data_IF_026735281572
#
_entry.id   IF_026735281572
#
_cell.length_a   1.000
_cell.length_b   1.000
_cell.length_c   1.000
_cell.angle_alpha   90.00
_cell.angle_beta   90.00
_cell.angle_gamma   90.00
#
_symmetry.space_group_name_H-M   'P 1'
#
loop_
_entity.id
_entity.type
_entity.pdbx_description
1 polymer ?
#
# COMPACT_ATOMS: atom_id res chain seq x y z
N UNK A 1 17.16 9.89 -10.42
CA UNK A 1 16.04 10.77 -10.42
C UNK A 1 15.09 10.42 -11.72
N UNK A 2 13.84 10.50 -11.69
CA UNK A 2 13.61 10.18 -12.69
C UNK A 2 13.54 10.89 -13.74
N UNK A 3 13.51 10.94 -14.96
CA UNK A 3 13.55 12.00 -16.27
C UNK A 3 12.27 12.43 -16.07
N UNK A 4 12.25 13.57 -16.28
CA UNK A 4 10.90 13.84 -16.66
C UNK A 4 10.91 14.34 -18.34
N UNK A 5 10.05 14.32 -18.74
CA UNK A 5 9.92 14.32 -20.40
C UNK A 5 10.04 15.69 -20.58
N UNK A 6 11.07 15.82 -21.95
CA UNK A 6 10.90 17.41 -22.33
C UNK A 6 9.28 17.54 -23.27
N UNK A 7 8.51 18.08 -22.35
CA UNK A 7 7.25 18.54 -23.21
C UNK A 7 6.67 19.97 -22.61
N UNK A 8 6.67 20.50 -23.60
CA UNK A 8 6.57 22.11 -23.27
C UNK A 8 5.30 22.46 -21.96
N UNK A 9 4.23 21.14 -22.13
CA UNK A 9 3.00 21.27 -21.14
C UNK A 9 3.09 20.93 -19.88
N UNK A 10 4.73 20.76 -19.47
CA UNK A 10 4.76 20.06 -18.33
C UNK A 10 5.40 21.33 -17.28
N UNK A 11 4.74 21.77 -16.21
CA UNK A 11 5.05 22.71 -15.63
C UNK A 11 5.58 21.69 -14.42
N UNK A 12 6.81 22.04 -13.85
CA UNK A 12 7.62 22.07 -12.67
C UNK A 12 7.32 22.71 -11.72
N UNK A 13 6.25 22.57 -10.61
CA UNK A 13 6.49 23.49 -9.66
C UNK A 13 7.10 22.80 -8.13
N UNK A 14 7.09 24.11 -7.37
CA UNK A 14 7.11 23.57 -6.08
C UNK A 14 6.02 23.22 -5.42
N UNK A 15 6.24 21.96 -4.36
CA UNK A 15 5.14 20.79 -3.31
C UNK A 15 4.91 21.97 -2.73
N UNK A 16 3.45 22.42 -2.34
CA UNK A 16 2.61 23.04 -1.77
C UNK A 16 2.60 22.23 -0.04
N UNK A 17 4.31 21.74 0.76
CA UNK A 17 3.92 20.84 1.36
C UNK A 17 2.86 21.38 3.10
N UNK A 18 2.87 22.42 3.40
CA UNK A 18 1.59 23.10 4.45
C UNK A 18 -0.02 22.68 4.04
N UNK A 19 -0.03 22.77 2.68
CA UNK A 19 -1.26 22.74 1.89
C UNK A 19 -1.39 21.30 2.58
N UNK A 20 -0.80 19.73 1.85
CA UNK A 20 -1.03 18.84 1.92
C UNK A 20 -0.48 18.02 3.20
N UNK A 21 -0.25 18.58 4.14
CA UNK A 21 0.08 18.15 5.74
C UNK A 21 -1.43 18.64 6.08
N UNK A 22 -2.17 19.91 5.85
CA UNK A 22 -2.92 20.18 6.40
C UNK A 22 -4.37 19.57 5.79
N UNK A 23 -4.24 19.17 4.27
CA UNK A 23 -5.23 18.57 4.27
C UNK A 23 -5.41 16.63 4.44
N UNK A 24 -4.18 15.97 4.63
CA UNK A 24 -3.77 14.81 5.22
C UNK A 24 -4.49 14.61 6.74
N UNK A 25 -4.18 15.96 7.40
CA UNK A 25 -4.81 16.33 8.99
C UNK A 25 -6.24 16.09 8.84
N UNK A 26 -6.93 16.54 7.90
CA UNK A 26 -8.83 16.91 8.15
C UNK A 26 -9.05 15.25 7.34
N UNK A 27 -8.02 14.68 6.68
CA UNK A 27 -8.75 13.69 6.21
C UNK A 27 -8.21 12.28 7.28
N UNK A 28 -7.72 12.27 7.83
CA UNK A 28 -7.00 11.91 8.90
C UNK A 28 -8.61 11.59 10.45
N UNK A 29 -8.83 13.27 10.62
CA UNK A 29 -9.82 13.25 11.79
C UNK A 29 -11.49 12.85 10.95
N UNK A 30 -11.14 12.98 9.31
CA UNK A 30 -12.55 11.99 8.46
C UNK A 30 -12.36 10.48 8.83
N UNK A 31 -11.68 10.23 8.74
CA UNK A 31 -11.44 8.58 9.40
C UNK A 31 -11.43 8.08 10.87
N UNK A 32 -11.75 9.33 12.00
CA UNK A 32 -12.61 8.87 13.82
C UNK A 32 -13.83 8.64 13.29
N UNK A 33 -14.45 9.22 12.12
CA UNK A 33 -16.04 8.80 12.20
C UNK A 33 -16.15 8.25 11.39
N UNK A 34 -15.29 6.68 11.11
CA UNK A 34 -15.57 5.29 10.32
C UNK A 34 -14.96 4.01 12.05
N UNK A 35 -13.84 4.72 12.43
CA UNK A 35 -13.07 4.01 13.39
C UNK A 35 -12.61 4.44 14.81
N UNK A 36 -13.29 4.29 15.49
CA UNK A 36 -11.70 4.69 17.25
C UNK A 36 -10.62 5.22 16.55
N UNK A 37 -9.71 6.83 17.01
CA UNK A 37 -8.95 7.03 16.65
C UNK A 37 -7.47 6.72 16.98
N UNK A 38 -7.64 5.11 18.04
CA UNK A 38 -6.65 4.17 18.26
C UNK A 38 -6.75 3.14 17.45
N UNK A 39 -7.66 2.90 16.29
CA UNK A 39 -7.83 2.12 15.41
C UNK A 39 -7.28 2.97 14.17
N UNK A 40 -7.08 4.27 13.90
CA UNK A 40 -6.15 4.70 12.64
C UNK A 40 -4.77 4.82 12.95
N UNK A 41 -3.89 3.80 12.08
CA UNK A 41 -2.59 4.56 11.74
C UNK A 41 -2.27 5.09 10.82
N UNK A 42 -1.62 6.61 10.51
CA UNK A 42 -1.19 6.98 10.03
C UNK A 42 -0.01 6.59 9.56
N UNK A 43 0.35 6.39 8.16
CA UNK A 43 1.44 5.87 7.84
C UNK A 43 2.76 6.99 7.37
N UNK A 44 1.82 7.50 6.19
CA UNK A 44 2.47 8.78 5.58
C UNK A 44 1.20 9.55 5.74
N UNK A 45 1.84 11.06 5.19
CA UNK A 45 1.10 11.92 4.41
C UNK A 45 -0.54 11.45 3.62
N UNK A 46 -0.34 10.57 2.74
CA UNK A 46 -1.20 10.36 1.40
C UNK A 46 -1.83 8.54 1.99
N UNK A 47 -1.10 8.33 3.13
CA UNK A 47 -1.40 6.28 3.59
C UNK A 47 -2.15 6.36 4.77
N UNK A 48 -3.02 5.89 5.51
CA UNK A 48 -3.00 5.17 6.63
C UNK A 48 -3.39 3.78 6.43
N UNK A 49 -3.67 3.30 7.99
CA UNK A 49 -4.45 2.10 8.24
C UNK A 49 -5.58 2.26 9.15
N UNK A 50 -6.02 1.42 8.75
CA UNK A 50 -7.84 1.49 9.67
C UNK A 50 -7.93 0.34 9.97
N UNK A 51 -7.88 -0.27 11.72
CA UNK A 51 -8.39 -1.40 12.08
C UNK A 51 -10.38 -1.36 11.94
N UNK A 52 -10.52 -1.94 11.10
CA UNK A 52 -11.89 -2.38 10.85
C UNK A 52 -13.12 -2.95 11.85
N UNK A 53 -12.33 -3.38 13.15
CA UNK A 53 -12.46 -4.47 13.99
C UNK A 53 -14.19 -5.42 13.80
N UNK A 54 -14.88 -5.35 13.68
CA UNK A 54 -15.87 -6.06 13.40
C UNK A 54 -16.84 -5.58 12.22
N UNK A 55 -16.57 -4.00 11.89
CA UNK A 55 -17.55 -3.96 10.76
C UNK A 55 -17.53 -4.24 9.41
N UNK A 56 -18.46 -4.43 8.38
CA UNK A 56 -17.61 -4.78 7.07
C UNK A 56 -16.91 -3.82 6.39
N UNK A 57 -15.29 -4.24 5.80
CA UNK A 57 -14.68 -3.76 6.19
C UNK A 57 -14.47 -2.85 4.18
N UNK A 58 -15.29 -3.77 3.41
CA UNK A 58 -15.92 -3.56 1.83
C UNK A 58 -17.15 -1.92 2.06
N UNK A 59 -18.25 -2.34 2.93
CA UNK A 59 -19.14 -1.26 3.35
C UNK A 59 -18.19 0.06 4.03
N UNK A 60 -16.98 0.05 4.88
CA UNK A 60 -16.84 0.78 5.44
C UNK A 60 -15.45 1.37 4.11
N UNK A 61 -14.92 0.90 3.42
CA UNK A 61 -14.14 1.11 2.39
C UNK A 61 -14.98 2.39 1.43
N UNK A 62 -15.99 1.61 0.69
CA UNK A 62 -17.12 2.39 -0.01
C UNK A 62 -17.27 4.05 0.38
N UNK A 63 -17.60 3.47 2.06
CA UNK A 63 -18.52 4.96 2.64
C UNK A 63 -17.00 5.89 2.76
N UNK A 64 -15.97 5.45 3.03
CA UNK A 64 -14.69 6.41 2.85
C UNK A 64 -14.63 7.38 1.51
N UNK A 65 -14.71 6.28 0.62
CA UNK A 65 -14.23 6.75 -0.79
C UNK A 65 -15.31 7.59 -1.05
N UNK A 66 -17.20 7.60 -0.75
CA UNK A 66 -17.98 8.57 -0.60
C UNK A 66 -17.78 9.75 -0.21
N UNK A 67 -17.14 9.81 0.97
CA UNK A 67 -16.89 10.74 1.85
C UNK A 67 -15.58 11.60 1.52
N UNK A 68 -14.58 11.23 1.36
CA UNK A 68 -13.33 11.78 0.43
C UNK A 68 -13.58 12.10 -0.94
N UNK A 69 -14.72 11.54 -1.17
CA UNK A 69 -14.81 12.23 -3.10
C UNK A 69 -15.52 13.95 -2.69
N UNK A 70 -16.58 13.80 -1.79
CA UNK A 70 -17.67 14.67 -0.98
C UNK A 70 -17.36 15.85 -0.70
N UNK A 71 -16.13 15.63 -0.02
CA UNK A 71 -16.09 16.74 1.47
C UNK A 71 -14.81 17.39 0.42
N UNK A 72 -13.44 16.55 -0.12
CA UNK A 72 -12.07 16.94 -0.30
C UNK A 72 -11.97 17.20 -1.59
N UNK A 73 -13.26 16.53 -2.61
CA UNK A 73 -13.11 16.20 -3.91
C UNK A 73 -11.53 15.24 -4.50
N UNK A 74 -11.11 14.40 -3.58
CA UNK A 74 -10.39 13.35 -3.94
C UNK A 74 -10.59 11.88 -3.82
N UNK A 75 -10.27 11.48 -4.88
CA UNK A 75 -10.17 9.85 -5.32
C UNK A 75 -9.17 9.20 -4.51
N UNK A 76 -9.35 8.49 -3.61
CA UNK A 76 -8.85 7.27 -2.71
C UNK A 76 -9.08 5.80 -3.07
N UNK A 77 -7.97 4.77 -2.84
CA UNK A 77 -7.84 3.17 -3.29
C UNK A 77 -7.73 2.52 -2.41
N UNK A 78 -8.25 1.45 -1.86
CA UNK A 78 -8.37 1.05 -0.76
C UNK A 78 -7.91 -0.67 -0.62
N UNK A 79 -6.67 -0.76 -0.02
CA UNK A 79 -6.61 -2.27 0.38
C UNK A 79 -6.88 -2.87 1.46
N UNK A 80 -8.09 -3.97 1.61
CA UNK A 80 -7.98 -4.74 2.75
C UNK A 80 -7.43 -6.14 3.07
N UNK A 81 -7.15 -6.16 4.23
CA UNK A 81 -6.51 -7.71 4.45
C UNK A 81 -6.73 -7.97 5.73
N UNK A 82 -6.53 -9.14 6.08
CA UNK A 82 -6.57 -10.17 7.55
C UNK A 82 -5.47 -9.21 7.99
N UNK A 83 -4.51 -8.78 7.70
CA UNK A 83 -3.34 -8.04 8.28
C UNK A 83 -2.61 -6.90 7.68
N UNK A 84 -2.14 -5.72 8.31
CA UNK A 84 -1.46 -4.58 7.68
C UNK A 84 -0.71 -4.80 6.60
N UNK A 85 -0.03 -5.95 6.24
CA UNK A 85 0.62 -6.22 4.81
C UNK A 85 0.00 -6.65 4.06
N UNK A 86 -0.79 -7.80 3.90
CA UNK A 86 -1.98 -7.97 2.73
C UNK A 86 -3.20 -6.88 2.69
N UNK A 87 -3.39 -5.86 3.83
CA UNK A 87 -4.25 -4.73 2.88
C UNK A 87 -3.05 -3.57 2.53
N UNK A 88 -2.13 -3.75 2.73
CA UNK A 88 -1.14 -2.95 1.92
C UNK A 88 -0.85 -3.71 0.52
N UNK A 89 -0.79 -4.74 0.25
CA UNK A 89 -0.08 -5.26 -0.98
C UNK A 89 -1.44 -5.24 -1.65
N UNK A 90 -2.66 -5.65 -0.91
CA UNK A 90 -4.01 -5.43 -2.01
C UNK A 90 -4.10 -3.90 -2.19
N UNK A 91 -3.53 -2.62 -1.57
CA UNK A 91 -3.59 -1.59 -2.22
C UNK A 91 -2.85 -1.07 -3.44
N UNK A 92 -1.85 -1.77 -3.47
CA UNK A 92 -0.20 -1.20 -3.99
C UNK A 92 -0.48 -2.41 -5.71
N UNK A 93 -1.11 -3.33 -5.57
CA UNK A 93 -0.55 -4.52 -6.62
C UNK A 93 -2.05 -4.52 -7.08
N UNK A 94 -2.68 -4.07 -6.65
CA UNK A 94 -4.21 -4.44 -7.37
C UNK A 94 -5.34 -3.64 -6.83
N UNK A 95 -6.15 -2.56 -6.16
CA UNK A 95 -6.75 -1.77 -5.93
C UNK A 95 -6.78 -1.14 -6.89
N UNK A 96 -5.58 -0.52 -7.50
CA UNK A 96 -5.38 0.96 -8.38
C UNK A 96 -5.44 -0.11 -9.69
N UNK A 97 -5.79 -0.88 -10.05
CA UNK A 97 -6.52 -2.06 -11.21
C UNK A 97 -7.90 -2.40 -11.40
N UNK A 98 -8.40 -2.11 -10.31
CA UNK A 98 -10.21 -2.51 -10.18
C UNK A 98 -11.00 -0.99 -10.49
N UNK A 99 -11.93 -1.33 -11.11
CA UNK A 99 -12.74 -0.22 -11.51
C UNK A 99 -13.48 0.64 -10.25
N UNK A 100 -14.01 -0.45 -8.88
CA UNK A 100 -14.42 0.30 -7.63
C UNK A 100 -12.91 0.95 -6.77
N UNK A 101 -11.87 0.83 -7.19
CA UNK A 101 -10.61 1.28 -6.68
C UNK A 101 -10.01 0.41 -5.12
N UNK A 102 -10.82 -0.69 -4.93
CA UNK A 102 -11.09 -1.69 -3.92
C UNK A 102 -10.53 -2.84 -3.87
N UNK A 103 -9.54 -3.45 -3.45
CA UNK A 103 -9.05 -4.90 -3.48
C UNK A 103 -9.14 -5.28 -2.49
N UNK A 104 -9.26 -6.82 -2.26
CA UNK A 104 -9.44 -7.77 -0.87
C UNK A 104 -7.96 -8.88 -0.81
N UNK A 105 -7.41 -8.53 -0.09
CA UNK A 105 -6.35 -10.21 -0.04
C UNK A 105 -6.52 -10.56 1.65
N UNK A 106 -7.08 -12.32 1.43
CA UNK A 106 -7.07 -12.72 2.29
C UNK A 106 -5.52 -13.58 2.75
N UNK A 107 -5.52 -14.08 4.13
CA UNK A 107 -4.52 -15.50 3.89
C UNK A 107 -5.09 -16.95 2.89
N UNK A 108 -6.04 -17.13 3.12
CA UNK A 108 -5.98 -18.28 1.94
C UNK A 108 -5.67 -17.82 0.16
N UNK A 109 -5.53 -16.14 0.16
CA UNK A 109 -5.43 -15.22 -0.97
C UNK A 109 -3.48 -15.78 -1.43
N UNK A 110 -3.06 -15.69 -0.08
CA UNK A 110 -1.25 -15.97 0.47
C UNK A 110 -0.50 -16.66 -1.06
N UNK A 111 -0.74 -17.76 -1.50
CA UNK A 111 -0.13 -18.97 -2.32
C UNK A 111 -0.42 -18.41 -3.75
N UNK A 112 -1.59 -18.17 -3.91
CA UNK A 112 -1.93 -17.19 -5.41
C UNK A 112 -1.49 -16.31 -5.92
N UNK A 113 -1.64 -15.39 -4.76
CA UNK A 113 -1.17 -14.22 -5.01
C UNK A 113 0.27 -13.64 -4.47
N UNK A 114 0.31 -13.26 -3.41
CA UNK A 114 1.52 -13.43 -2.76
C UNK A 114 2.55 -14.08 -2.84
N UNK A 115 2.80 -15.09 -3.10
CA UNK A 115 3.71 -16.09 -3.59
C UNK A 115 4.16 -16.01 -5.19
N UNK A 116 3.17 -15.35 -5.62
CA UNK A 116 3.35 -15.34 -7.25
C UNK A 116 3.80 -13.52 -7.25
N UNK A 117 4.33 -12.84 -6.49
CA UNK A 117 4.58 -11.58 -6.74
C UNK A 117 6.20 -11.29 -7.15
N UNK A 118 6.39 -10.76 -8.32
CA UNK A 118 7.19 -11.23 -9.49
C UNK A 118 7.15 -9.40 -9.98
N UNK A 119 8.67 -8.84 -10.38
CA UNK A 119 9.72 -8.58 -9.23
C UNK A 119 9.40 -8.74 -7.78
N UNK A 120 10.46 -9.11 -7.21
CA UNK A 120 10.37 -8.70 -5.83
C UNK A 120 10.53 -7.09 -5.45
N UNK A 121 11.11 -6.37 -5.76
CA UNK A 121 10.95 -4.75 -5.41
C UNK A 121 9.28 -4.68 -5.31
N UNK A 122 8.45 -5.36 -5.83
CA UNK A 122 6.84 -5.41 -5.52
C UNK A 122 6.34 -5.51 -4.27
N UNK A 123 7.38 -6.69 -3.50
CA UNK A 123 7.00 -6.73 -2.32
C UNK A 123 7.20 -5.31 -1.75
N UNK A 124 6.39 -5.30 -0.62
CA UNK A 124 6.28 -4.01 0.18
C UNK A 124 7.31 -4.41 1.56
N UNK A 125 8.60 -3.52 1.70
CA UNK A 125 9.66 -3.46 2.36
C UNK A 125 10.84 -4.11 1.38
N UNK A 126 10.62 -4.61 0.42
CA UNK A 126 12.14 -5.27 -0.56
C UNK A 126 12.39 -3.98 -1.30
N UNK A 127 13.22 -3.21 -1.10
CA UNK A 127 14.16 -2.53 -2.43
C UNK A 127 14.76 -3.12 -3.33
N UNK A 128 14.57 -2.29 -4.48
CA UNK A 128 15.66 -2.92 -5.35
C UNK A 128 17.36 -3.60 -5.03
N UNK A 129 17.71 -2.89 -4.16
CA UNK A 129 19.41 -3.33 -3.97
C UNK A 129 19.06 -5.03 -3.09
N UNK A 130 17.78 -4.79 -2.34
CA UNK A 130 17.79 -6.14 -1.64
C UNK A 130 17.06 -7.37 -2.24
N UNK A 131 16.20 -6.85 -3.54
CA UNK A 131 15.98 -7.26 -4.77
C UNK A 131 17.41 -8.30 -6.04
N UNK A 132 17.61 -7.55 -5.79
CA UNK A 132 19.21 -7.42 -6.42
C UNK A 132 20.02 -8.77 -5.72
N UNK A 133 20.14 -8.45 -4.42
CA UNK A 133 21.05 -9.29 -3.00
C UNK A 133 20.42 -10.93 -3.47
N UNK A 134 18.96 -10.89 -3.26
CA UNK A 134 18.19 -12.17 -3.69
C UNK A 134 18.16 -12.79 -4.76
N UNK A 135 18.30 -11.91 -5.71
CA UNK A 135 18.20 -12.64 -7.11
C UNK A 135 19.35 -13.32 -7.49
N UNK A 136 20.79 -12.77 -6.37
CA UNK A 136 21.79 -13.54 -6.49
C UNK A 136 21.95 -15.15 -6.76
N UNK A 137 21.16 -15.13 -5.37
CA UNK A 137 20.55 -16.53 -4.34
C UNK A 137 19.96 -17.41 -4.87
N UNK A 138 19.52 -16.90 -6.40
CA UNK A 138 18.34 -17.63 -6.80
C UNK A 138 17.04 -17.63 -6.44
N UNK A 139 16.62 -15.99 -5.52
CA UNK A 139 15.37 -15.88 -4.99
C UNK A 139 14.54 -14.83 -5.68
N UNK A 140 13.54 -15.21 -6.65
CA UNK A 140 12.81 -14.22 -7.86
C UNK A 140 11.52 -13.61 -7.45
N UNK A 141 10.86 -14.87 -6.52
CA UNK A 141 9.32 -14.95 -6.49
C UNK A 141 9.27 -14.42 -4.65
N UNK A 142 8.24 -13.89 -4.36
CA UNK A 142 8.03 -13.89 -2.48
C UNK A 142 8.03 -15.43 -2.16
N UNK A 143 6.69 -16.61 -2.78
CA UNK A 143 7.02 -17.77 -2.39
C UNK A 143 8.47 -18.32 -2.63
N UNK A 144 9.32 -18.05 -3.27
CA UNK A 144 10.59 -18.58 -3.12
C UNK A 144 11.43 -18.43 -1.65
N UNK A 145 11.00 -16.88 -1.73
CA UNK A 145 11.77 -16.44 -0.24
C UNK A 145 11.43 -17.25 0.75
N UNK A 146 10.10 -17.10 1.07
CA UNK A 146 9.29 -17.78 1.82
C UNK A 146 9.27 -18.81 2.05
N UNK A 147 10.34 -19.80 1.31
CA UNK A 147 10.20 -21.38 1.78
C UNK A 147 12.12 -21.45 1.16
N UNK A 148 12.73 -20.06 1.37
CA UNK A 148 14.16 -19.81 1.64
C UNK A 148 14.67 -20.34 3.38
N UNK A 149 15.85 -21.66 3.07
CA UNK A 149 16.20 -21.81 4.62
C UNK A 149 17.01 -20.27 5.85
N UNK A 150 16.31 -20.13 6.08
CA UNK A 150 16.40 -18.72 7.19
C UNK A 150 18.03 -18.91 7.32
N UNK A 151 18.85 -19.73 7.89
CA UNK A 151 20.42 -19.58 8.09
C UNK A 151 21.06 -19.59 7.15
N UNK A 152 20.55 -19.77 5.78
CA UNK A 152 21.10 -18.87 4.68
C UNK A 152 20.96 -17.43 4.45
N UNK A 153 19.40 -17.27 4.51
CA UNK A 153 19.18 -16.09 4.97
C UNK A 153 20.37 -15.28 5.61
N UNK A 154 20.55 -15.39 6.48
CA UNK A 154 21.41 -14.45 7.45
C UNK A 154 22.75 -14.55 7.39
N UNK A 155 23.57 -15.45 6.86
CA UNK A 155 24.71 -15.56 6.47
C UNK A 155 24.91 -14.90 5.06
N UNK A 156 24.12 -14.56 4.29
CA UNK A 156 24.23 -13.10 3.05
C UNK A 156 23.85 -11.88 3.34
N UNK A 157 23.40 -11.83 4.15
CA UNK A 157 23.09 -10.40 4.90
C UNK A 157 24.16 -9.72 5.64
N UNK A 158 25.28 -10.63 6.21
CA UNK A 158 26.38 -10.05 7.30
C UNK A 158 27.47 -9.59 5.98
#
# INVERSE_FOLDING_TARGET
>A
MFEIPEDPRIHIVNPQMKLFIRVSTEITKLFYRFVPEKCVHTYSIDESFLDAGKENPEEMAKAIQSSMRREFGLMCTVGIGDNMLLSKLALDLESKKTKSGIARWRYEDVPNKLWKVHPLSKMWGIGGRMERNLNRMGISTVGQLAKFPLGLLERSSA
#
